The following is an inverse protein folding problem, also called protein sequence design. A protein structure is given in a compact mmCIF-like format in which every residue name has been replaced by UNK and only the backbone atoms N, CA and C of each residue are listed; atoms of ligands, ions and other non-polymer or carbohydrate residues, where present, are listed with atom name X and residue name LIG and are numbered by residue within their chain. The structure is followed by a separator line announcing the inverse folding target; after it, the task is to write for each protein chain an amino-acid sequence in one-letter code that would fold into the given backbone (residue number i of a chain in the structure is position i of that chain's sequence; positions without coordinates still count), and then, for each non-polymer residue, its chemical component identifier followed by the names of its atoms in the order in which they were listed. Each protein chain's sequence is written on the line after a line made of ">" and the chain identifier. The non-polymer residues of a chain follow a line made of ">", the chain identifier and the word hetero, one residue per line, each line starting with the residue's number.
data_IF_749313965434
#
_entry.id   IF_749313965434
#
_cell.length_a   1.000
_cell.length_b   1.000
_cell.length_c   1.000
_cell.angle_alpha   90.00
_cell.angle_beta   90.00
_cell.angle_gamma   90.00
#
_symmetry.space_group_name_H-M   'P 1'
#
loop_
_entity.id
_entity.type
_entity.pdbx_description
1 polymer ?
#
# COMPACT_ATOMS: atom_id res chain seq x y z
N UNK A 1 -8.75 6.79 -0.32
CA UNK A 1 -7.57 7.45 -0.32
C UNK A 1 -6.49 7.14 0.17
N UNK A 2 -5.00 7.83 0.20
CA UNK A 2 -3.84 7.07 -0.02
C UNK A 2 -3.17 7.77 -1.30
N UNK A 3 -1.59 7.11 -1.01
CA UNK A 3 -0.67 7.51 -2.36
C UNK A 3 -1.40 7.13 -3.43
N UNK A 4 -1.97 5.22 -3.26
CA UNK A 4 -2.36 4.51 -4.18
C UNK A 4 -3.59 5.12 -5.24
N UNK A 5 -4.40 5.49 -4.59
CA UNK A 5 -5.51 6.16 -4.85
C UNK A 5 -4.90 7.36 -5.39
N UNK A 6 -4.71 8.46 -4.85
CA UNK A 6 -4.38 9.53 -5.49
C UNK A 6 -3.78 9.69 -6.71
N UNK A 7 -2.89 8.38 -7.05
CA UNK A 7 -2.38 7.74 -8.50
C UNK A 7 -3.08 7.30 -9.49
N UNK A 8 -4.60 6.35 -9.02
CA UNK A 8 -5.44 5.70 -9.41
C UNK A 8 -6.37 7.30 -10.23
N UNK A 9 -6.41 8.07 -8.98
CA UNK A 9 -7.72 9.20 -9.38
C UNK A 9 -7.03 9.95 -10.58
N UNK A 10 -5.42 9.80 -10.82
CA UNK A 10 -4.79 10.94 -11.80
C UNK A 10 -4.32 9.96 -12.90
N UNK A 11 -4.64 8.86 -13.03
CA UNK A 11 -4.86 8.20 -14.24
C UNK A 11 -6.22 8.37 -15.13
N UNK A 12 -7.48 8.04 -14.11
CA UNK A 12 -8.54 7.98 -14.93
C UNK A 12 -9.06 9.59 -14.88
N UNK A 13 -8.50 10.45 -14.68
CA UNK A 13 -8.54 11.85 -14.89
C UNK A 13 -8.04 12.28 -15.93
N UNK A 14 -6.98 11.69 -15.94
CA UNK A 14 -6.09 11.71 -17.95
C UNK A 14 -6.81 10.84 -18.66
N UNK A 15 -7.71 10.07 -18.59
CA UNK A 15 -8.04 9.17 -19.25
C UNK A 15 -9.63 9.69 -19.69
N UNK A 16 -9.96 10.52 -19.23
CA UNK A 16 -11.67 11.23 -19.15
C UNK A 16 -11.06 12.99 -19.78
N UNK A 17 -9.85 12.81 -20.31
CA UNK A 17 -10.05 14.08 -21.36
C UNK A 17 -9.87 13.41 -22.82
N UNK A 18 -10.31 12.39 -22.91
CA UNK A 18 -11.09 11.76 -24.16
C UNK A 18 -12.63 12.00 -24.23
N UNK A 19 -13.48 12.59 -24.99
CA UNK A 19 -14.45 12.70 -24.86
C UNK A 19 -15.49 11.25 -24.98
N UNK A 20 -15.13 10.14 -25.47
CA UNK A 20 -15.52 9.06 -25.68
C UNK A 20 -15.54 8.01 -24.12
N UNK A 21 -14.56 8.60 -23.32
CA UNK A 21 -14.34 7.70 -21.70
C UNK A 21 -15.30 8.46 -21.09
N UNK A 22 -16.15 7.80 -20.46
CA UNK A 22 -17.41 8.50 -19.14
C UNK A 22 -16.78 7.86 -17.63
N UNK A 23 -16.19 8.67 -17.28
CA UNK A 23 -15.87 8.91 -15.89
C UNK A 23 -16.73 8.80 -14.78
N UNK A 24 -16.79 7.72 -13.87
CA UNK A 24 -17.44 8.13 -12.24
C UNK A 24 -16.55 7.51 -11.69
N UNK A 25 -16.32 8.71 -10.72
CA UNK A 25 -15.31 8.12 -9.42
C UNK A 25 -16.38 7.96 -8.38
N UNK A 26 -16.40 7.33 -7.52
CA UNK A 26 -16.79 7.17 -6.21
C UNK A 26 -16.03 7.00 -4.87
N UNK A 27 -16.52 7.67 -3.91
CA UNK A 27 -15.59 7.98 -2.95
C UNK A 27 -16.10 7.14 -2.05
N UNK A 28 -15.93 5.70 -1.21
CA UNK A 28 -16.17 5.74 -0.23
C UNK A 28 -16.06 6.18 0.73
N UNK A 29 -17.15 6.24 1.65
CA UNK A 29 -16.74 7.23 3.13
C UNK A 29 -17.56 6.19 3.88
N UNK A 30 -16.62 5.96 5.28
CA UNK A 30 -16.98 4.98 6.15
C UNK A 30 -17.30 5.72 7.61
N UNK A 31 -18.64 5.53 7.88
CA UNK A 31 -19.45 5.82 9.06
C UNK A 31 -18.84 6.10 9.95
N UNK A 32 -17.35 6.11 9.92
CA UNK A 32 -16.33 6.06 11.67
C UNK A 32 -15.65 7.18 11.53
N UNK A 33 -15.64 7.49 12.87
CA UNK A 33 -14.35 8.72 13.31
C UNK A 33 -12.80 7.72 12.92
N UNK A 34 -12.59 6.67 12.86
CA UNK A 34 -11.62 6.25 12.36
C UNK A 34 -10.99 6.84 10.89
N UNK A 35 -12.43 7.02 10.19
CA UNK A 35 -12.62 6.93 8.31
C UNK A 35 -11.50 8.70 8.19
N UNK A 36 -10.04 8.38 8.47
CA UNK A 36 -9.06 9.84 8.10
C UNK A 36 -8.79 9.95 6.71
N UNK A 37 -9.39 10.72 6.43
CA UNK A 37 -9.66 11.39 4.50
C UNK A 37 -8.74 12.41 5.31
N UNK A 38 -6.98 12.11 4.69
CA UNK A 38 -5.74 12.61 5.10
C UNK A 38 -6.78 14.16 3.83
N UNK A 39 -5.53 15.36 4.16
CA UNK A 39 -5.74 16.82 3.90
C UNK A 39 -5.39 16.93 2.16
N UNK A 40 -4.43 15.90 1.80
CA UNK A 40 -3.53 16.00 0.70
C UNK A 40 -4.89 15.19 -0.30
N UNK A 41 -5.39 13.81 0.14
CA UNK A 41 -6.72 13.00 -0.57
C UNK A 41 -7.93 14.70 -0.53
N UNK A 42 -7.59 15.07 0.15
CA UNK A 42 -9.05 16.20 0.13
C UNK A 42 -8.73 16.89 -0.81
N UNK A 43 -7.29 17.70 -1.00
CA UNK A 43 -6.50 18.91 -2.22
C UNK A 43 -6.98 18.11 -3.09
N UNK A 44 -6.24 16.93 -3.42
CA UNK A 44 -6.42 15.80 -4.65
C UNK A 44 -8.11 15.94 -5.42
N UNK A 45 -9.22 15.73 -4.59
CA UNK A 45 -10.31 15.42 -4.71
C UNK A 45 -10.88 16.64 -5.12
N UNK A 46 -10.79 17.67 -4.07
CA UNK A 46 -11.25 19.34 -4.30
C UNK A 46 -10.49 20.06 -6.09
N UNK A 47 -9.37 19.72 -6.41
CA UNK A 47 -9.03 19.58 -7.43
C UNK A 47 -9.90 19.33 -8.83
N UNK A 48 -9.78 18.01 -8.14
CA UNK A 48 -10.37 17.41 -9.48
C UNK A 48 -11.82 17.30 -9.64
N UNK A 49 -12.81 17.66 -8.53
CA UNK A 49 -14.16 17.81 -8.76
C UNK A 49 -14.52 19.61 -9.43
N UNK A 50 -13.74 20.42 -9.11
CA UNK A 50 -13.53 21.17 -9.40
C UNK A 50 -13.34 21.60 -11.01
N UNK A 51 -12.30 21.58 -11.11
CA UNK A 51 -11.32 20.81 -12.86
C UNK A 51 -12.65 20.54 -13.94
N UNK A 52 -13.37 19.63 -13.16
CA UNK A 52 -14.47 18.23 -13.79
C UNK A 52 -15.83 19.02 -14.06
N UNK A 53 -16.15 20.20 -13.13
CA UNK A 53 -17.58 20.43 -12.78
C UNK A 53 -18.46 20.63 -13.99
N UNK A 54 -17.72 20.99 -15.57
CA UNK A 54 -18.36 21.32 -16.76
C UNK A 54 -18.51 20.53 -17.45
N UNK A 55 -17.52 19.37 -16.80
CA UNK A 55 -17.31 18.34 -17.91
C UNK A 55 -18.29 16.94 -18.22
N UNK A 56 -19.26 16.80 -18.94
CA UNK A 56 -20.55 15.94 -19.04
C UNK A 56 -20.29 14.89 -18.85
N UNK A 57 -18.78 14.33 -19.31
CA UNK A 57 -18.28 13.08 -19.43
C UNK A 57 -18.25 12.34 -18.01
N UNK A 58 -17.87 13.30 -17.07
CA UNK A 58 -17.01 12.89 -15.24
C UNK A 58 -18.13 13.10 -14.42
N UNK A 59 -18.37 12.14 -13.86
CA UNK A 59 -19.19 11.77 -13.03
C UNK A 59 -18.32 11.66 -11.35
N UNK A 60 -18.91 12.74 -10.04
CA UNK A 60 -18.31 12.09 -8.84
C UNK A 60 -19.64 11.92 -7.91
N UNK A 61 -19.26 11.01 -7.28
CA UNK A 61 -20.07 10.41 -6.17
C UNK A 61 -19.53 10.10 -4.65
N UNK A 62 -20.29 10.89 -3.80
CA UNK A 62 -19.75 10.15 -2.51
C UNK A 62 -20.76 8.80 -2.51
N UNK A 63 -20.31 8.07 -1.08
CA UNK A 63 -21.16 6.57 -0.67
C UNK A 63 -21.05 6.91 0.64
N UNK A 64 -21.30 6.81 1.71
CA UNK A 64 -21.69 6.32 2.75
C UNK A 64 -21.83 5.09 3.19
N UNK A 65 -20.85 4.37 3.87
CA UNK A 65 -20.66 3.01 4.31
C UNK A 65 -20.81 2.87 6.11
N UNK A 66 -21.36 1.62 6.22
CA UNK A 66 -21.55 2.24 8.40
C UNK A 66 -20.87 0.54 8.56
N UNK A 67 -21.01 -0.54 7.11
CA UNK A 67 -19.90 -1.64 7.89
C UNK A 67 -19.45 -2.16 6.52
N UNK A 68 -18.84 -3.18 6.96
CA UNK A 68 -18.59 -4.17 5.83
C UNK A 68 -19.60 -4.49 4.90
N UNK A 69 -20.78 -5.09 5.37
CA UNK A 69 -22.18 -5.77 4.46
C UNK A 69 -22.74 -4.79 3.59
N UNK A 70 -22.52 -3.64 4.03
CA UNK A 70 -22.88 -2.44 3.42
C UNK A 70 -21.89 -2.08 2.27
N UNK A 71 -20.78 -2.16 2.60
CA UNK A 71 -19.67 -1.86 1.17
C UNK A 71 -19.29 -3.15 0.51
N UNK A 72 -19.89 -4.44 0.98
CA UNK A 72 -19.89 -5.35 -0.38
C UNK A 72 -21.23 -5.03 -0.84
N UNK A 73 -22.34 -5.15 -0.33
CA UNK A 73 -23.83 -4.24 -1.17
C UNK A 73 -23.14 -3.36 -2.42
N UNK A 74 -22.61 -2.29 -2.01
CA UNK A 74 -22.58 -0.93 -2.74
C UNK A 74 -21.48 -1.72 -3.86
N UNK A 75 -20.14 -2.20 -3.52
CA UNK A 75 -18.93 -2.65 -4.64
C UNK A 75 -19.67 -3.53 -5.59
N UNK A 76 -21.01 -4.72 -5.38
CA UNK A 76 -21.74 -5.44 -5.98
C UNK A 76 -22.45 -4.67 -6.74
N UNK A 77 -23.19 -3.55 -6.12
CA UNK A 77 -24.20 -2.94 -7.25
C UNK A 77 -23.22 -1.72 -8.30
N UNK A 78 -22.09 -1.55 -7.89
CA UNK A 78 -21.10 -0.84 -8.59
C UNK A 78 -20.51 -1.78 -9.81
N UNK A 79 -19.93 -3.03 -9.33
CA UNK A 79 -19.51 -4.26 -10.09
C UNK A 79 -20.82 -4.45 -11.52
N UNK A 80 -22.07 -4.69 -10.76
CA UNK A 80 -23.22 -4.61 -12.17
C UNK A 80 -23.60 -3.52 -12.67
N UNK A 81 -22.73 -1.98 -12.94
CA UNK A 81 -23.12 -0.99 -13.52
C UNK A 81 -22.91 -1.32 -15.10
N UNK A 82 -21.94 -2.15 -15.33
CA UNK A 82 -21.82 -2.29 -16.64
C UNK A 82 -20.69 -1.35 -17.01
N UNK A 83 -19.46 -1.45 -16.25
CA UNK A 83 -18.17 -0.34 -16.40
C UNK A 83 -16.90 -1.09 -17.41
N UNK A 84 -16.45 -0.83 -18.33
CA UNK A 84 -15.40 -1.86 -19.10
C UNK A 84 -14.18 -2.18 -18.15
N UNK A 85 -13.72 -0.88 -17.24
CA UNK A 85 -12.55 -0.74 -16.71
C UNK A 85 -12.82 -0.05 -14.79
N UNK A 86 -12.70 -1.08 -14.35
CA UNK A 86 -12.46 -0.32 -13.09
C UNK A 86 -10.76 0.09 -12.51
N UNK A 87 -10.65 1.22 -12.27
CA UNK A 87 -9.59 1.39 -11.41
C UNK A 87 -9.26 2.22 -9.91
N UNK A 88 -8.57 0.96 -9.16
CA UNK A 88 -8.36 1.27 -8.09
C UNK A 88 -7.05 1.29 -7.49
N UNK A 89 -6.64 2.21 -6.45
CA UNK A 89 -5.68 2.18 -5.72
C UNK A 89 -5.91 0.70 -4.65
N UNK A 90 -4.88 -0.02 -4.35
CA UNK A 90 -4.22 -1.08 -3.52
C UNK A 90 -4.35 -0.99 -2.38
N UNK A 91 -4.41 0.61 -1.74
CA UNK A 91 -4.96 0.60 -0.65
C UNK A 91 -3.88 0.55 0.61
N UNK A 92 -2.16 0.56 0.24
CA UNK A 92 -1.47 0.12 1.16
C UNK A 92 -1.53 1.00 2.44
N UNK A 93 -1.11 0.61 3.67
CA UNK A 93 -1.04 0.80 5.02
C UNK A 93 -2.44 1.57 5.59
N UNK A 94 -3.58 1.20 4.21
CA UNK A 94 -5.14 1.71 5.35
C UNK A 94 -5.73 0.45 5.69
N UNK A 95 -5.91 0.72 7.28
CA UNK A 95 -7.00 -0.46 7.93
C UNK A 95 -8.49 0.17 7.28
N UNK A 96 -8.84 -0.74 6.25
CA UNK A 96 -10.56 -0.68 5.95
C UNK A 96 -10.94 -2.11 6.40
N UNK A 97 -12.00 -2.13 7.16
CA UNK A 97 -12.78 -2.83 7.66
C UNK A 97 -12.99 -4.57 6.92
N UNK A 98 -13.21 -4.38 5.75
CA UNK A 98 -13.13 -5.34 4.58
C UNK A 98 -11.87 -6.21 4.52
N UNK A 99 -10.37 -5.63 4.82
CA UNK A 99 -8.97 -6.31 4.69
C UNK A 99 -8.85 -6.48 6.72
N UNK A 100 -9.90 -6.59 7.18
CA UNK A 100 -8.93 -7.09 8.55
C UNK A 100 -9.20 -8.81 8.88
N UNK A 101 -8.27 -9.43 8.05
CA UNK A 101 -7.32 -10.60 8.91
C UNK A 101 -7.33 -10.13 10.46
N UNK A 102 -7.81 -10.51 11.63
CA UNK A 102 -7.70 -10.82 12.88
C UNK A 102 -6.41 -11.38 12.72
N UNK A 103 -5.90 -12.03 12.06
CA UNK A 103 -4.76 -12.99 12.25
C UNK A 103 -3.49 -12.56 11.28
N UNK A 104 -2.39 -12.28 12.31
CA UNK A 104 -1.05 -11.60 11.41
C UNK A 104 -0.44 -13.03 11.08
N UNK A 105 -0.95 -13.69 10.69
CA UNK A 105 -0.51 -15.51 10.14
C UNK A 105 -1.10 -15.31 8.53
N UNK A 106 -1.99 -14.54 7.90
CA UNK A 106 -2.93 -14.25 6.69
C UNK A 106 -1.77 -13.60 5.68
N UNK A 107 -1.97 -14.04 4.17
CA UNK A 107 -1.47 -13.31 3.71
C UNK A 107 -1.97 -11.65 3.54
N UNK A 108 -0.96 -10.45 2.69
CA UNK A 108 -1.77 -9.44 2.77
C UNK A 108 -2.95 -9.90 1.87
N UNK A 109 -4.10 -8.74 1.13
CA UNK A 109 -4.90 -9.27 0.36
C UNK A 109 -3.93 -8.93 -1.22
N UNK A 110 -4.60 -9.84 -2.00
CA UNK A 110 -3.74 -9.92 -3.56
C UNK A 110 -3.47 -8.66 -4.29
N UNK A 111 -4.76 -7.79 -3.99
CA UNK A 111 -5.08 -6.50 -5.06
C UNK A 111 -6.03 -5.29 -4.28
N UNK A 112 -5.30 -5.57 -2.72
CA UNK A 112 -6.46 -5.00 -1.95
C UNK A 112 -7.16 -5.24 -1.62
N UNK A 113 -8.12 -4.51 -0.08
CA UNK A 113 -9.38 -5.46 -0.29
C UNK A 113 -10.57 -4.49 -0.78
N UNK A 114 -10.59 -3.88 -1.57
CA UNK A 114 -11.45 -3.37 -2.78
C UNK A 114 -11.28 -4.11 -4.01
N UNK A 115 -10.00 -4.98 -4.67
CA UNK A 115 -9.83 -5.09 -5.72
C UNK A 115 -9.94 -6.77 -5.42
N UNK A 116 -9.81 -7.43 -4.28
CA UNK A 116 -10.37 -8.73 -3.82
C UNK A 116 -11.47 -8.67 -3.84
N UNK A 117 -12.47 -8.14 -3.38
CA UNK A 117 -13.75 -8.34 -3.20
C UNK A 117 -14.62 -8.11 -4.62
N UNK A 118 -13.78 -7.00 -5.52
CA UNK A 118 -14.45 -6.80 -6.67
C UNK A 118 -14.00 -7.95 -7.41
N UNK A 119 -12.90 -8.51 -7.33
CA UNK A 119 -12.44 -10.07 -8.42
C UNK A 119 -13.41 -10.66 -7.85
N UNK A 120 -13.74 -11.16 -6.61
CA UNK A 120 -14.30 -12.37 -6.15
C UNK A 120 -16.04 -12.14 -6.87
N UNK A 121 -16.63 -10.68 -6.71
CA UNK A 121 -17.84 -10.86 -7.55
C UNK A 121 -17.67 -10.84 -9.33
N UNK A 122 -18.65 -11.92 -9.52
CA UNK A 122 -19.07 -12.46 -10.88
C UNK A 122 -19.35 -11.50 -11.85
N UNK A 123 -19.60 -10.58 -11.43
CA UNK A 123 -20.21 -9.55 -12.22
C UNK A 123 -18.74 -8.69 -12.91
N UNK A 124 -17.43 -8.99 -12.46
CA UNK A 124 -16.33 -8.56 -13.33
C UNK A 124 -15.83 -9.20 -14.29
N UNK A 125 -16.38 -10.19 -14.55
CA UNK A 125 -15.83 -11.34 -15.66
C UNK A 125 -15.92 -10.51 -17.39
N UNK A 126 -16.19 -9.70 -17.32
CA UNK A 126 -16.27 -8.97 -18.68
C UNK A 126 -15.56 -8.08 -18.46
N UNK A 127 -15.52 -7.30 -17.31
CA UNK A 127 -14.70 -6.13 -16.99
C UNK A 127 -13.50 -6.16 -16.67
N UNK A 128 -12.32 -4.90 -17.03
CA UNK A 128 -10.87 -4.60 -16.85
C UNK A 128 -10.77 -4.56 -15.33
N UNK A 129 -10.16 -4.95 -14.36
CA UNK A 129 -9.70 -4.23 -13.15
C UNK A 129 -7.83 -3.72 -13.31
N UNK A 130 -7.95 -2.57 -12.78
CA UNK A 130 -6.42 -2.12 -13.18
C UNK A 130 -6.41 -1.75 -11.64
N UNK A 131 -5.10 -1.80 -10.87
CA UNK A 131 -4.74 -2.11 -9.61
C UNK A 131 -3.40 -0.50 -9.55
N UNK A 132 -3.83 0.45 -8.88
CA UNK A 132 -2.43 1.46 -8.88
C UNK A 132 -1.78 1.00 -7.45
N UNK A 133 -0.27 0.54 -7.32
CA UNK A 133 0.44 0.53 -6.18
C UNK A 133 1.66 1.43 -6.28
N UNK A 134 1.87 2.50 -5.30
CA UNK A 134 3.11 3.10 -5.29
C UNK A 134 4.17 1.76 -5.12
N UNK A 135 5.31 2.00 -5.61
CA UNK A 135 6.64 1.22 -5.64
C UNK A 135 7.51 1.50 -4.05
N UNK A 136 7.37 0.73 -3.55
CA UNK A 136 8.13 0.42 -2.12
C UNK A 136 9.56 1.10 -2.46
N UNK A 137 9.73 2.07 -1.82
CA UNK A 137 10.95 2.65 -1.71
C UNK A 137 11.92 1.49 -1.05
N UNK A 138 12.92 1.25 -2.03
CA UNK A 138 13.36 -0.11 -1.74
C UNK A 138 14.47 0.81 -0.31
N UNK A 139 14.29 0.11 1.28
CA UNK A 139 14.92 0.72 2.04
C UNK A 139 16.17 0.18 2.27
N UNK A 140 17.10 0.08 1.31
CA UNK A 140 18.49 -0.48 1.49
C UNK A 140 19.28 -0.05 2.10
N UNK A 141 18.67 0.31 3.43
CA UNK A 141 19.36 0.82 4.42
C UNK A 141 18.73 0.48 6.08
N UNK A 142 18.82 -0.87 6.76
CA UNK A 142 18.63 -1.20 7.93
C UNK A 142 20.31 -1.84 8.02
N UNK A 143 21.05 -1.45 8.51
CA UNK A 143 22.21 -1.66 9.28
C UNK A 143 21.62 -2.58 10.24
N UNK A 144 22.50 -4.09 9.93
CA UNK A 144 22.00 -5.19 10.96
C UNK A 144 23.02 -4.60 11.92
N UNK A 145 21.93 -4.25 13.25
CA UNK A 145 22.87 -4.07 14.60
C UNK A 145 22.63 -5.55 15.28
N UNK A 146 23.22 -6.14 15.15
CA UNK A 146 23.42 -7.54 16.40
C UNK A 146 22.79 -7.23 17.63
N UNK A 147 22.47 -7.30 18.25
CA UNK A 147 22.38 -7.16 19.52
C UNK A 147 22.86 -8.53 19.93
N UNK A 148 23.85 -8.50 20.35
CA UNK A 148 24.90 -10.36 21.14
C UNK A 148 24.23 -9.40 22.27
N UNK A 149 22.95 -10.11 22.90
CA UNK A 149 22.85 -10.29 24.35
C UNK A 149 23.12 -11.18 24.60
N UNK A 150 24.67 -11.39 25.12
CA UNK A 150 24.85 -12.73 25.65
C UNK A 150 25.28 -12.41 27.52
N UNK A 151 24.00 -12.96 28.17
CA UNK A 151 23.79 -12.89 29.27
C UNK A 151 24.71 -14.46 29.81
N UNK A 152 25.40 -14.16 30.41
CA UNK A 152 26.47 -15.35 31.02
C UNK A 152 26.78 -14.84 32.95
N UNK A 153 25.95 -15.47 33.32
CA UNK A 153 25.77 -15.39 35.01
C UNK A 153 25.68 -16.68 35.51
N UNK A 154 26.84 -17.42 36.22
CA UNK A 154 26.90 -18.21 37.01
C UNK A 154 26.94 -19.56 36.96
N UNK A 155 27.71 -20.68 36.89
CA UNK A 155 27.33 -21.92 37.75
C UNK A 155 29.10 -23.14 37.56
N UNK A 156 30.15 -22.55 38.62
CA UNK A 156 31.70 -23.75 38.42
C UNK A 156 32.70 -23.35 37.83
N UNK A 157 33.80 -23.28 38.79
CA UNK A 157 34.56 -23.16 39.14
C UNK A 157 35.85 -24.45 38.19
N UNK A 158 36.96 -23.74 37.73
CA UNK A 158 38.18 -24.59 37.77
C UNK A 158 39.35 -24.12 37.31
N UNK A 159 39.81 -23.45 38.05
CA UNK A 159 42.30 -23.32 37.97
C UNK A 159 42.71 -23.02 36.72
N UNK A 160 43.55 -22.27 36.65
CA UNK A 160 45.44 -22.16 36.89
C UNK A 160 45.41 -21.67 34.92
N UNK A 161 46.08 -20.62 35.31
CA UNK A 161 47.39 -19.93 34.66
C UNK A 161 48.07 -19.64 33.45
N UNK A 162 47.96 -18.21 33.03
CA UNK A 162 49.63 -17.65 32.50
C UNK A 162 50.42 -18.21 30.91
N UNK A 163 49.98 -17.56 30.27
CA UNK A 163 51.00 -16.16 29.87
C UNK A 163 51.02 -15.50 29.16
N UNK A 164 51.26 -13.98 29.12
CA UNK A 164 51.51 -12.85 27.83
C UNK A 164 52.82 -13.20 27.23
N UNK A 165 52.64 -12.81 25.73
CA UNK A 165 53.90 -12.19 25.17
C UNK A 165 53.07 -11.97 23.54
N UNK A 166 52.69 -11.06 23.04
CA UNK A 166 53.83 -9.54 22.27
C UNK A 166 53.59 -9.92 20.51
N UNK A 167 53.01 -8.88 20.19
CA UNK A 167 53.42 -8.21 18.65
C UNK A 167 54.44 -8.14 18.07
N UNK A 168 54.59 -8.85 16.95
CA UNK A 168 54.21 -7.68 15.60
C UNK A 168 54.70 -8.77 14.30
N UNK A 169 54.03 -8.21 13.43
CA UNK A 169 54.85 -9.18 11.67
C UNK A 169 55.24 -7.59 11.26
N UNK A 170 56.26 -7.95 10.49
CA UNK A 170 56.58 -6.80 9.92
C UNK A 170 56.57 -6.61 8.47
N UNK A 171 56.59 -5.22 7.76
CA UNK A 171 56.55 -4.71 6.28
C UNK A 171 57.75 -5.66 5.56
N UNK A 172 57.43 -5.45 4.62
CA UNK A 172 58.32 -5.85 3.29
C UNK A 172 58.10 -5.56 1.87
N UNK A 173 58.72 -4.33 1.63
CA UNK A 173 58.41 -3.42 0.26
C UNK A 173 58.94 -4.47 -1.09
N UNK A 174 58.64 -4.84 -1.83
CA UNK A 174 59.44 -5.26 -3.15
C UNK A 174 58.51 -4.29 -4.54
N UNK A 175 59.27 -3.62 -5.34
CA UNK A 175 58.44 -2.79 -6.85
C UNK A 175 58.15 -3.59 -7.95
N UNK A 176 57.62 -3.30 -8.26
CA UNK A 176 56.96 -3.52 -9.62
C UNK A 176 56.58 -2.32 -10.74
N UNK A 177 57.34 -1.29 -11.39
CA UNK A 177 57.93 -0.62 -12.39
C UNK A 177 58.44 -1.45 -14.03
N UNK A 178 57.58 -1.01 -14.91
CA UNK A 178 57.94 -1.77 -15.87
C UNK A 178 58.75 -2.96 -16.87
#
# INVERSE_FOLDING_TARGET
>A
GGVDDREALSYAWRMSRNMEVKLTVVRLVWDSPDDEFDELDREYLRAFVYQTNDTPTVRYLEKVVKDEKETVRLLNRIGNKGFDLYIIGRGHGRKMPLAQTLDPVLDEPVFGPLGDTLTDLNSAAKTSILIFQKQAESNDSKKHEYNASATSSQFLDGVMDQQQQVYTPAVSFGPNFR
#
